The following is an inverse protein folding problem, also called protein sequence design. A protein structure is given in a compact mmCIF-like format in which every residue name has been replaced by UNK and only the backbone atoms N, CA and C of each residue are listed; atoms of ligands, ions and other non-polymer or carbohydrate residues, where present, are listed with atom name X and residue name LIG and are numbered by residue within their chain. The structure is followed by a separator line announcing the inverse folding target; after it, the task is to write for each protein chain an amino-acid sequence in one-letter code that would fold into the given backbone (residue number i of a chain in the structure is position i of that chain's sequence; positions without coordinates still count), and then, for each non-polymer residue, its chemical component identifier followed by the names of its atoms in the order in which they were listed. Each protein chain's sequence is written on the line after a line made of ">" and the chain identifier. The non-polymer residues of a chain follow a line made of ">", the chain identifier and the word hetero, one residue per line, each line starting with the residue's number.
data_IF_559900184528
#
_entry.id   IF_559900184528
#
_cell.length_a   1.000
_cell.length_b   1.000
_cell.length_c   1.000
_cell.angle_alpha   90.00
_cell.angle_beta   90.00
_cell.angle_gamma   90.00
#
_symmetry.space_group_name_H-M   'P 1'
#
loop_
_entity.id
_entity.type
_entity.pdbx_description
1 polymer ?
#
# COMPACT_ATOMS: atom_id res chain seq x y z
N UNK A 1 16.46 5.34 1.80
CA UNK A 1 14.64 5.36 2.90
C UNK A 1 14.64 5.67 3.74
N UNK A 2 13.50 6.20 4.78
CA UNK A 2 13.50 6.44 6.11
C UNK A 2 12.89 5.45 6.51
N UNK A 3 12.81 4.34 7.53
CA UNK A 3 12.66 3.41 8.63
C UNK A 3 12.11 4.01 9.83
N UNK A 4 10.64 3.53 9.75
CA UNK A 4 10.55 3.93 11.15
C UNK A 4 9.60 2.55 12.21
N UNK A 5 10.99 2.32 13.04
CA UNK A 5 9.96 1.44 13.50
C UNK A 5 8.76 1.04 14.50
N UNK A 6 8.64 0.07 14.39
CA UNK A 6 6.86 0.32 15.23
C UNK A 6 7.21 -1.15 16.35
N UNK A 7 6.13 -0.25 17.41
CA UNK A 7 6.34 -1.51 18.56
C UNK A 7 5.60 -3.26 18.76
N UNK A 8 5.12 -2.72 17.29
CA UNK A 8 4.76 -4.08 17.23
C UNK A 8 5.62 -5.23 16.28
N UNK A 9 5.42 -6.33 16.67
CA UNK A 9 6.20 -7.16 16.40
C UNK A 9 5.99 -7.90 14.63
N UNK A 10 7.03 -7.85 13.82
CA UNK A 10 6.23 -7.88 12.55
C UNK A 10 6.02 -6.74 11.82
N UNK A 11 5.31 -5.91 12.24
CA UNK A 11 5.51 -4.56 11.20
C UNK A 11 6.49 -3.23 11.02
N UNK A 12 6.77 -3.17 9.60
CA UNK A 12 7.71 -2.00 10.00
C UNK A 12 7.04 -1.08 8.82
N UNK A 13 7.05 0.27 9.14
CA UNK A 13 7.16 1.54 8.34
C UNK A 13 8.22 2.34 7.50
N UNK A 14 7.73 2.27 6.32
CA UNK A 14 9.04 2.88 6.09
C UNK A 14 8.36 4.04 4.71
N UNK A 15 8.88 4.60 4.79
CA UNK A 15 8.71 5.86 3.11
C UNK A 15 9.87 6.35 2.64
N UNK A 16 9.48 5.68 1.20
CA UNK A 16 10.70 5.97 0.38
C UNK A 16 10.55 7.15 -0.40
N UNK A 17 11.88 7.62 -0.40
CA UNK A 17 12.49 8.83 -1.06
C UNK A 17 12.65 8.98 -2.59
N UNK A 18 13.54 7.99 -2.90
CA UNK A 18 13.74 8.06 -4.43
C UNK A 18 13.03 6.82 -5.28
N UNK A 19 13.29 6.64 -6.46
CA UNK A 19 12.86 5.23 -7.25
C UNK A 19 13.58 4.41 -6.98
N UNK A 20 14.86 4.53 -6.19
CA UNK A 20 15.87 3.12 -5.78
C UNK A 20 14.93 2.86 -4.70
N UNK A 21 14.39 3.14 -3.49
CA UNK A 21 13.84 2.92 -2.48
C UNK A 21 12.93 2.07 -3.03
N UNK A 22 11.73 2.71 -3.88
CA UNK A 22 10.62 1.57 -4.71
C UNK A 22 11.11 0.47 -5.30
N UNK A 23 12.46 0.03 -5.79
CA UNK A 23 12.87 -0.48 -6.36
C UNK A 23 12.78 -1.50 -5.36
N UNK A 24 13.62 -1.46 -4.34
CA UNK A 24 14.39 -1.94 -2.52
C UNK A 24 13.01 -2.54 -2.38
N UNK A 25 11.74 -1.36 -2.20
CA UNK A 25 10.32 -2.08 -1.42
C UNK A 25 9.50 -2.86 -2.80
N UNK A 26 9.72 -3.21 -4.01
CA UNK A 26 9.36 -3.93 -4.57
C UNK A 26 10.00 -5.57 -4.65
N UNK A 27 11.48 -5.56 -4.42
CA UNK A 27 12.63 -6.90 -3.96
C UNK A 27 11.62 -7.42 -2.70
N UNK A 28 11.30 -6.36 -1.77
CA UNK A 28 11.15 -6.60 -0.24
C UNK A 28 9.28 -6.97 0.11
N UNK A 29 8.35 -6.39 -1.00
CA UNK A 29 7.30 -7.05 -0.85
C UNK A 29 6.60 -8.28 -1.45
N UNK A 30 6.40 -9.78 -0.42
CA UNK A 30 6.39 -10.61 -1.26
C UNK A 30 4.54 -11.03 -1.02
N UNK A 31 4.54 -12.17 -2.16
CA UNK A 31 3.27 -12.53 -2.09
C UNK A 31 2.30 -12.98 -0.63
N UNK A 32 1.30 -12.73 0.13
CA UNK A 32 0.55 -13.09 1.46
C UNK A 32 1.14 -12.07 2.68
N UNK A 33 2.15 -11.25 1.77
CA UNK A 33 2.38 -10.08 3.44
C UNK A 33 1.34 -9.14 2.97
N UNK A 34 1.19 -8.16 4.44
CA UNK A 34 0.34 -7.27 4.37
C UNK A 34 0.64 -5.96 4.09
N UNK A 35 0.21 -5.00 3.33
CA UNK A 35 0.88 -3.94 2.88
C UNK A 35 -0.15 -2.36 3.41
N UNK A 36 0.40 -1.75 4.53
CA UNK A 36 -0.94 -0.56 4.43
C UNK A 36 -0.18 0.78 4.16
N UNK A 37 -1.53 1.80 3.12
CA UNK A 37 -1.13 2.82 2.91
C UNK A 37 -2.08 3.61 2.33
N UNK A 38 -2.18 5.22 2.67
CA UNK A 38 -3.27 6.06 2.47
C UNK A 38 -3.38 6.11 1.24
N UNK A 39 -4.27 5.71 0.14
CA UNK A 39 -5.04 5.44 -0.97
C UNK A 39 -6.32 6.31 -1.40
N UNK A 40 -6.44 6.69 -2.42
CA UNK A 40 -8.30 7.41 -2.65
C UNK A 40 -8.99 5.78 -3.19
N UNK A 41 -10.06 6.30 -2.69
CA UNK A 41 -10.98 5.25 -3.37
C UNK A 41 -12.69 5.95 -3.44
N UNK A 42 -12.71 5.81 -4.94
CA UNK A 42 -14.26 6.54 -4.92
C UNK A 42 -15.92 5.63 -4.32
N UNK A 43 -16.50 6.40 -3.91
CA UNK A 43 -17.62 5.86 -3.25
C UNK A 43 -18.61 5.66 -4.27
N UNK A 44 -19.62 4.80 -4.43
CA UNK A 44 -21.04 5.04 -5.18
C UNK A 44 -22.02 5.59 -4.24
N UNK A 45 -22.38 6.87 -3.96
CA UNK A 45 -24.07 7.33 -3.66
C UNK A 45 -24.67 6.55 -4.04
N UNK A 46 -25.27 6.01 -2.42
CA UNK A 46 -26.70 5.07 -2.97
C UNK A 46 -27.93 6.45 -2.91
N UNK A 47 -27.90 7.30 -3.68
CA UNK A 47 -28.62 8.48 -3.39
C UNK A 47 -29.37 8.36 -5.00
N UNK A 48 -30.35 8.65 -4.58
CA UNK A 48 -31.97 8.48 -5.65
C UNK A 48 -30.95 8.73 -7.32
N UNK A 49 -31.58 7.86 -8.02
CA UNK A 49 -31.27 7.84 -9.75
C UNK A 49 -32.33 9.24 -10.53
N UNK A 50 -31.65 10.74 -10.41
CA UNK A 50 -31.73 11.70 -10.94
C UNK A 50 -30.61 12.56 -11.70
N UNK A 51 -29.45 12.41 -10.75
CA UNK A 51 -28.11 12.99 -11.08
C UNK A 51 -26.65 12.04 -11.18
N UNK A 52 -26.68 12.47 -12.55
CA UNK A 52 -25.23 11.38 -12.44
C UNK A 52 -23.88 12.34 -11.54
N UNK A 53 -24.15 12.76 -10.38
CA UNK A 53 -22.83 13.39 -10.06
C UNK A 53 -21.94 11.99 -9.74
N UNK A 54 -20.71 12.53 -10.26
CA UNK A 54 -19.73 12.08 -10.13
C UNK A 54 -18.95 11.43 -8.46
N UNK A 55 -19.07 10.35 -8.21
CA UNK A 55 -19.22 10.15 -7.03
C UNK A 55 -17.69 10.51 -6.34
N UNK A 56 -17.84 10.74 -5.19
CA UNK A 56 -17.06 11.25 -4.28
C UNK A 56 -15.82 10.55 -3.97
N UNK A 57 -14.09 11.23 -4.38
CA UNK A 57 -12.81 10.64 -3.74
C UNK A 57 -13.27 10.39 -2.21
N UNK A 58 -12.84 9.50 -1.60
CA UNK A 58 -12.01 9.42 -0.31
C UNK A 58 -11.08 8.93 -0.27
N UNK A 59 -9.96 9.95 0.47
CA UNK A 59 -8.63 9.20 1.03
C UNK A 59 -8.60 8.28 2.15
N UNK A 60 -8.45 7.47 2.09
CA UNK A 60 -8.83 6.05 2.96
C UNK A 60 -7.42 5.07 3.36
N UNK A 61 -7.21 4.88 4.51
CA UNK A 61 -5.95 3.89 4.78
C UNK A 61 -6.56 3.04 4.79
N UNK A 62 -6.07 2.05 3.98
CA UNK A 62 -6.47 0.49 3.71
C UNK A 62 -4.68 -0.58 3.70
N UNK A 63 -5.20 -1.95 4.27
CA UNK A 63 -4.24 -2.67 4.15
C UNK A 63 -5.00 -3.80 3.30
N UNK A 64 -3.80 -3.97 2.64
CA UNK A 64 -4.18 -4.98 1.36
C UNK A 64 -3.27 -6.41 1.85
N UNK A 65 -3.68 -7.38 1.70
CA UNK A 65 -2.87 -8.79 1.52
C UNK A 65 -2.17 -8.82 -0.01
N UNK A 66 -1.20 -8.75 -0.21
CA UNK A 66 -0.84 -9.08 -1.41
C UNK A 66 -0.81 -9.78 -2.62
N UNK A 67 -1.25 -9.64 -3.25
CA UNK A 67 -1.35 -10.85 -4.57
C UNK A 67 -0.04 -10.57 -5.61
N UNK A 68 0.10 -9.66 -6.15
CA UNK A 68 0.79 -8.71 -7.20
C UNK A 68 1.48 -7.70 -6.95
N UNK A 69 2.26 -7.62 -6.98
CA UNK A 69 3.18 -6.21 -7.06
C UNK A 69 3.85 -5.94 -8.59
N UNK A 70 3.73 -4.69 -8.98
CA UNK A 70 4.57 -4.13 -10.21
C UNK A 70 5.39 -3.19 -10.11
N UNK A 71 6.05 -2.76 -10.58
CA UNK A 71 7.24 -2.17 -10.23
C UNK A 71 7.38 -1.01 -12.17
N UNK A 72 6.89 0.29 -11.72
CA UNK A 72 6.42 0.98 -13.19
C UNK A 72 7.74 2.13 -13.13
N UNK A 73 9.37 1.89 -13.27
CA UNK A 73 10.50 2.78 -13.88
C UNK A 73 9.88 4.64 -14.62
N UNK A 74 9.17 3.89 -15.49
CA UNK A 74 9.13 5.41 -16.23
C UNK A 74 7.79 6.15 -15.36
N UNK A 75 6.92 5.92 -14.96
CA UNK A 75 5.51 6.36 -14.02
C UNK A 75 6.50 6.77 -12.40
N UNK A 76 7.92 6.13 -11.48
CA UNK A 76 8.46 6.08 -10.74
C UNK A 76 7.18 5.58 -9.79
N UNK A 77 6.60 4.19 -9.47
CA UNK A 77 5.40 4.26 -8.88
C UNK A 77 5.64 2.62 -9.08
N UNK A 78 5.22 1.62 -7.67
CA UNK A 78 5.30 0.65 -7.17
C UNK A 78 3.90 0.71 -7.25
N UNK A 79 2.97 -0.70 -7.53
CA UNK A 79 1.86 -0.63 -7.44
C UNK A 79 1.58 -1.88 -7.13
N UNK A 80 0.68 -2.37 -5.60
CA UNK A 80 0.32 -3.18 -4.82
C UNK A 80 -1.07 -3.71 -5.47
N UNK A 81 -0.87 -4.59 -5.54
CA UNK A 81 -2.69 -5.30 -6.14
C UNK A 81 -2.95 -6.62 -4.82
N UNK A 82 -4.03 -6.40 -4.25
CA UNK A 82 -4.45 -7.47 -3.33
C UNK A 82 -5.95 -7.51 -3.02
N UNK A 83 -5.83 -7.84 -2.39
CA UNK A 83 -7.75 -8.13 -0.92
C UNK A 83 -7.50 -7.52 0.08
N UNK A 84 -8.73 -6.07 0.42
CA UNK A 84 -8.43 -5.77 1.40
C UNK A 84 -8.97 -6.66 2.75
N UNK A 85 -7.99 -6.64 3.52
CA UNK A 85 -7.64 -7.21 4.72
C UNK A 85 -8.25 -6.00 5.86
N UNK A 86 -8.21 -5.16 5.85
CA UNK A 86 -8.24 -4.00 6.85
C UNK A 86 -8.49 -2.31 6.07
N UNK A 87 -9.79 -1.67 6.94
CA UNK A 87 -9.66 -0.56 5.99
C UNK A 87 -11.19 -0.35 6.92
N UNK A 88 -11.44 0.96 6.53
CA UNK A 88 -12.66 1.97 7.41
C UNK A 88 -13.95 0.60 7.46
N UNK A 89 -15.32 1.42 8.20
CA UNK A 89 -16.39 -0.07 8.54
C UNK A 89 -17.05 0.24 6.67
N UNK A 90 -16.72 1.52 5.95
CA UNK A 90 -17.85 1.78 4.98
C UNK A 90 -16.95 0.90 3.60
N UNK A 91 -16.11 0.31 3.57
CA UNK A 91 -15.18 -0.35 2.83
C UNK A 91 -14.88 -2.12 2.91
N UNK A 92 -15.97 -2.25 1.81
CA UNK A 92 -15.95 -3.56 1.59
C UNK A 92 -14.22 -4.78 2.17
N UNK A 93 -14.63 -5.31 2.74
CA UNK A 93 -13.31 -6.50 3.44
C UNK A 93 -13.20 -7.51 1.86
N UNK A 94 -12.12 -7.81 1.43
CA UNK A 94 -12.03 -9.11 1.19
C UNK A 94 -12.24 -8.51 -0.83
N UNK A 95 -12.74 -7.61 -0.66
CA UNK A 95 -12.57 -6.87 -2.23
C UNK A 95 -11.48 -6.59 -2.38
N UNK A 96 -10.91 -6.88 -3.79
CA UNK A 96 -9.99 -5.99 -4.60
C UNK A 96 -9.25 -4.71 -4.66
N UNK A 97 -8.29 -4.19 -4.43
CA UNK A 97 -7.58 -3.19 -4.32
C UNK A 97 -6.64 -3.21 -4.95
N UNK A 98 -6.21 -1.53 -5.81
CA UNK A 98 -4.75 -1.42 -5.81
C UNK A 98 -4.15 -0.11 -4.93
N UNK A 99 -2.99 -0.58 -4.83
CA UNK A 99 -2.47 0.97 -3.69
C UNK A 99 -1.24 1.28 -4.91
N UNK A 100 -1.18 2.41 -5.41
CA UNK A 100 0.36 3.21 -6.11
C UNK A 100 0.74 3.92 -4.70
N UNK A 101 2.13 3.15 -4.57
CA UNK A 101 2.96 3.66 -3.93
C UNK A 101 4.10 4.94 -4.42
N UNK A 102 4.06 5.88 -4.05
CA UNK A 102 5.37 6.95 -4.75
C UNK A 102 6.18 7.23 -3.41
N UNK A 103 7.32 7.96 -4.49
CA UNK A 103 8.16 8.33 -3.52
C UNK A 103 7.28 9.30 -2.25
N UNK A 104 7.97 9.28 -1.20
CA UNK A 104 7.42 10.76 0.35
C UNK A 104 6.16 10.06 0.83
N UNK A 105 5.44 8.22 -0.11
CA UNK A 105 4.26 8.23 0.98
C UNK A 105 4.50 7.10 2.17
N UNK A 106 4.25 7.38 2.95
CA UNK A 106 3.96 6.35 4.20
C UNK A 106 3.45 5.06 3.84
N UNK A 107 3.95 3.69 3.67
CA UNK A 107 4.23 2.34 4.05
C UNK A 107 4.35 1.92 5.01
N UNK A 108 3.15 0.82 5.34
CA UNK A 108 3.45 0.03 6.46
C UNK A 108 3.60 -1.32 5.91
N UNK A 109 4.39 -2.29 6.43
CA UNK A 109 4.08 -3.63 5.66
C UNK A 109 4.80 -4.49 6.65
N UNK A 110 4.12 -5.74 6.99
CA UNK A 110 3.71 -6.97 8.07
C UNK A 110 4.46 -8.00 7.17
N UNK A 111 5.14 -8.51 7.71
CA UNK A 111 5.82 -9.83 6.92
C UNK A 111 6.51 -10.44 7.85
N UNK A 112 6.89 -11.64 8.10
CA UNK A 112 8.26 -12.65 8.64
C UNK A 112 9.58 -11.92 8.10
N UNK A 113 9.84 -10.75 9.21
CA UNK A 113 11.24 -9.95 8.44
C UNK A 113 12.47 -10.62 8.49
N UNK A 114 13.05 -11.34 7.15
CA UNK A 114 14.28 -11.99 7.44
C UNK A 114 15.40 -11.43 7.30
N UNK A 115 16.58 -11.26 7.76
CA UNK A 115 17.74 -10.58 7.86
C UNK A 115 18.34 -9.85 6.98
N UNK A 116 18.55 -10.61 5.15
CA UNK A 116 18.29 -10.07 4.13
C UNK A 116 17.27 -9.00 3.98
N UNK A 117 16.21 -9.29 4.24
CA UNK A 117 15.51 -7.88 3.78
C UNK A 117 15.28 -6.90 5.32
N UNK A 118 16.25 -6.51 5.96
CA UNK A 118 16.54 -5.61 7.00
C UNK A 118 18.00 -5.40 6.52
N UNK A 119 18.57 -6.29 6.20
CA UNK A 119 20.17 -5.34 5.37
C UNK A 119 19.53 -5.19 4.01
N UNK A 120 19.02 -5.12 2.91
CA UNK A 120 18.11 -4.68 2.07
C UNK A 120 17.53 -3.32 2.29
N UNK A 121 16.94 -3.06 3.58
CA UNK A 121 15.80 -2.38 3.81
C UNK A 121 17.21 -0.78 4.33
N UNK A 122 18.11 -1.63 4.85
CA UNK A 122 19.63 -0.50 5.54
C UNK A 122 20.56 0.26 4.07
N UNK A 123 20.16 -0.77 3.17
CA UNK A 123 21.72 -0.58 2.02
C UNK A 123 20.54 0.85 0.91
N UNK A 124 19.43 0.83 1.51
CA UNK A 124 18.62 1.95 0.62
C UNK A 124 18.73 3.15 0.97
#
# INVERSE_FOLDING_TARGET
>A
MKILETSEKDILKVIPENLDDLWHLYNIIERDNIVWAMTERRLEDKGDKIRADRGTKKKVYLGLKVEKVLFHEDTNRLRVSGRIVQGPEDIPLGAYHTIDIEPLTEVSIQKEWKRWDLERLKSA
#
